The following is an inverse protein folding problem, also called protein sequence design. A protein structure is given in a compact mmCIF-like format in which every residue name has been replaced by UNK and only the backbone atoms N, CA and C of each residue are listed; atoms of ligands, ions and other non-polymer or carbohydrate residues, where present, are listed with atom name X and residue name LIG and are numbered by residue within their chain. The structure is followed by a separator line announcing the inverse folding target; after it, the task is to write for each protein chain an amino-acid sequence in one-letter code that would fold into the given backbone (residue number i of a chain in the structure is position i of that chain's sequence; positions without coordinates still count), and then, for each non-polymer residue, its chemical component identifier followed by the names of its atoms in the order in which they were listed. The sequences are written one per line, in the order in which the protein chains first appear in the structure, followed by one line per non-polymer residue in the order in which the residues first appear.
data_IF_838885610804
#
_entry.id   IF_838885610804
#
_cell.length_a   1.000
_cell.length_b   1.000
_cell.length_c   1.000
_cell.angle_alpha   90.00
_cell.angle_beta   90.00
_cell.angle_gamma   90.00
#
_symmetry.space_group_name_H-M   'P 1'
#
loop_
_entity.id
_entity.type
_entity.pdbx_description
1 polymer ?
#
# COMPACT_ATOMS: atom_id res chain seq x y z
N UNK A 1 4.84 6.64 -9.97
CA UNK A 1 4.01 7.66 -10.30
C UNK A 1 3.02 7.68 -9.11
N UNK A 2 2.04 8.91 -8.42
CA UNK A 2 1.60 8.84 -7.87
C UNK A 2 0.19 8.49 -8.50
N UNK A 3 -0.94 8.13 -7.50
CA UNK A 3 -1.77 7.52 -8.46
C UNK A 3 -3.22 8.20 -7.11
N UNK A 4 -4.06 8.91 -7.63
CA UNK A 4 -5.56 9.12 -6.55
C UNK A 4 -5.85 7.82 -6.50
N UNK A 5 -6.25 7.48 -4.99
CA UNK A 5 -6.62 6.04 -4.74
C UNK A 5 -7.76 5.67 -5.01
N UNK A 6 -8.93 6.96 -4.87
CA UNK A 6 -10.37 6.33 -4.63
C UNK A 6 -10.88 6.21 -6.03
N UNK A 7 -9.89 6.90 -6.97
CA UNK A 7 -10.61 6.99 -8.61
C UNK A 7 -9.72 6.36 -9.66
N UNK A 8 -9.27 4.98 -9.05
CA UNK A 8 -8.44 4.14 -10.16
C UNK A 8 -9.38 3.37 -10.17
N UNK A 9 -9.59 3.27 -11.77
CA UNK A 9 -10.54 2.04 -12.15
C UNK A 9 -10.45 1.16 -12.42
N UNK A 10 -9.03 0.58 -11.97
CA UNK A 10 -8.47 -0.95 -12.30
C UNK A 10 -8.67 -1.70 -10.65
N UNK A 11 -8.89 -0.84 -9.72
CA UNK A 11 -9.12 -1.97 -8.03
C UNK A 11 -10.66 -1.81 -8.29
N UNK A 12 -11.04 -3.52 -7.67
CA UNK A 12 -12.07 -3.60 -7.40
C UNK A 12 -12.84 -2.81 -5.97
N UNK A 13 -13.65 -2.80 -5.93
CA UNK A 13 -14.23 -2.04 -4.45
C UNK A 13 -14.12 -2.87 -3.29
N UNK A 14 -14.02 -4.23 -3.34
CA UNK A 14 -12.70 -4.67 -1.74
C UNK A 14 -11.53 -4.27 -1.84
N UNK A 15 -10.76 -3.85 -2.68
CA UNK A 15 -9.27 -3.42 -3.15
C UNK A 15 -9.17 -1.95 -2.47
N UNK A 16 -9.86 -1.17 -3.17
CA UNK A 16 -10.33 0.13 -3.07
C UNK A 16 -10.34 0.52 -1.24
N UNK A 17 -11.65 -0.14 -1.08
CA UNK A 17 -11.74 -0.07 0.39
C UNK A 17 -10.56 -0.05 1.64
N UNK A 18 -9.49 -1.25 1.25
CA UNK A 18 -8.63 -2.08 1.33
C UNK A 18 -7.35 -1.03 1.70
N UNK A 19 -7.35 -0.30 0.69
CA UNK A 19 -6.17 0.84 0.04
C UNK A 19 -6.72 1.84 1.23
N UNK A 20 -7.69 2.33 1.21
CA UNK A 20 -8.61 3.44 2.10
C UNK A 20 -8.13 3.51 3.28
N UNK A 21 -8.39 2.29 3.62
CA UNK A 21 -8.60 1.79 5.23
C UNK A 21 -6.93 2.04 5.69
N UNK A 22 -5.53 1.05 4.51
CA UNK A 22 -4.32 1.43 5.08
C UNK A 22 -3.80 2.75 4.96
N UNK A 23 -4.83 3.38 4.41
CA UNK A 23 -3.93 5.20 4.43
C UNK A 23 -4.71 5.53 5.77
N UNK A 24 -5.52 5.57 6.30
CA UNK A 24 -5.92 5.80 7.29
C UNK A 24 -5.66 5.74 8.50
N UNK A 25 -5.40 4.10 8.02
CA UNK A 25 -4.82 3.58 9.88
C UNK A 25 -3.03 4.35 9.67
N UNK A 26 -3.14 4.40 8.86
CA UNK A 26 -0.93 5.15 8.80
C UNK A 26 -1.53 6.02 9.14
N UNK A 27 -1.81 7.30 9.09
CA UNK A 27 -2.13 8.22 9.65
C UNK A 27 -2.76 8.59 10.88
N UNK A 28 -3.05 7.62 11.34
CA UNK A 28 -4.07 7.76 12.46
C UNK A 28 -3.23 6.90 13.81
N UNK A 29 -2.15 6.15 13.36
CA UNK A 29 -1.34 5.74 13.87
C UNK A 29 0.21 6.43 13.79
N UNK A 30 0.62 7.21 12.39
CA UNK A 30 0.98 8.48 13.08
C UNK A 30 1.05 9.36 13.88
N UNK A 31 -0.77 9.77 14.20
CA UNK A 31 -0.80 11.00 14.63
C UNK A 31 -0.73 10.26 16.22
N UNK A 32 -0.95 9.07 16.87
CA UNK A 32 -0.87 8.15 17.90
C UNK A 32 0.76 8.26 18.47
N UNK A 33 1.78 8.07 17.42
CA UNK A 33 2.87 8.36 17.60
C UNK A 33 3.56 9.56 17.81
N UNK A 34 2.85 10.46 17.81
CA UNK A 34 3.24 12.30 17.65
C UNK A 34 4.04 12.51 16.75
N UNK A 35 3.82 11.71 15.64
CA UNK A 35 4.44 12.00 13.95
C UNK A 35 3.91 12.86 13.29
N UNK A 36 4.52 13.56 12.36
CA UNK A 36 4.05 14.34 11.43
C UNK A 36 3.36 13.24 10.23
N UNK A 37 2.25 13.96 9.60
CA UNK A 37 1.21 13.08 8.81
C UNK A 37 2.15 12.67 7.18
N UNK A 38 1.80 11.63 6.83
CA UNK A 38 2.50 11.10 5.77
C UNK A 38 1.64 10.55 5.20
N UNK A 39 1.39 10.42 4.01
CA UNK A 39 0.86 9.37 3.06
C UNK A 39 1.24 8.34 2.11
N UNK A 40 1.05 6.95 1.96
CA UNK A 40 1.32 6.09 0.99
C UNK A 40 1.17 6.54 -0.65
N UNK A 41 2.40 5.67 -0.66
CA UNK A 41 2.64 5.99 -2.37
C UNK A 41 2.08 4.47 -3.49
N UNK A 42 1.17 4.68 -3.72
CA UNK A 42 0.64 3.25 -4.58
C UNK A 42 1.84 3.63 -6.03
N UNK A 43 2.77 2.50 -6.26
CA UNK A 43 3.35 2.32 -7.17
C UNK A 43 2.98 1.28 -7.87
N UNK A 44 2.28 0.17 -7.85
CA UNK A 44 1.34 0.11 -9.19
C UNK A 44 -0.05 -0.55 -8.98
N UNK A 45 -0.61 -1.13 -9.76
CA UNK A 45 -1.74 -1.98 -9.56
C UNK A 45 -2.11 -2.80 -11.10
N UNK A 46 -2.47 -4.17 -10.21
CA UNK A 46 -2.75 -5.62 -11.09
C UNK A 46 -4.19 -5.24 -12.13
N UNK A 47 -3.94 -4.65 -13.05
CA UNK A 47 -5.02 -4.17 -14.08
C UNK A 47 -5.39 -5.20 -15.12
N UNK A 48 -4.93 -6.17 -15.32
CA UNK A 48 -4.91 -6.92 -16.79
C UNK A 48 -4.68 -8.46 -16.58
N UNK A 49 -4.71 -9.24 -17.42
CA UNK A 49 -4.43 -10.83 -17.35
C UNK A 49 -3.08 -10.65 -17.85
N UNK A 50 -2.43 -9.55 -18.36
CA UNK A 50 -0.80 -9.66 -18.75
C UNK A 50 -0.51 -9.38 -17.62
N UNK A 51 -0.74 -8.43 -16.34
CA UNK A 51 -0.17 -8.07 -15.50
C UNK A 51 -0.09 -9.64 -14.50
N UNK A 52 -0.91 -10.34 -14.40
CA UNK A 52 -0.98 -11.79 -14.00
C UNK A 52 -0.12 -12.48 -13.99
N UNK A 53 -0.19 -12.30 -15.55
CA UNK A 53 0.95 -13.74 -15.96
C UNK A 53 2.52 -13.17 -15.47
N UNK A 54 3.11 -11.79 -15.78
CA UNK A 54 3.85 -11.45 -15.43
C UNK A 54 4.32 -11.26 -14.18
N UNK A 55 3.50 -10.56 -13.16
CA UNK A 55 3.65 -11.67 -11.66
C UNK A 55 3.97 -13.16 -11.83
N UNK A 56 3.04 -13.90 -12.35
CA UNK A 56 3.47 -15.14 -12.25
C UNK A 56 5.02 -15.55 -12.50
N UNK A 57 5.53 -15.40 -13.52
CA UNK A 57 6.82 -15.18 -13.96
C UNK A 57 7.90 -14.84 -13.03
N UNK A 58 7.32 -13.99 -12.58
CA UNK A 58 8.24 -13.12 -11.89
C UNK A 58 8.36 -14.06 -9.73
N UNK A 59 7.15 -14.70 -9.98
CA UNK A 59 7.19 -14.93 -8.24
C UNK A 59 6.54 -16.42 -8.86
N UNK A 60 7.37 -17.38 -8.66
CA UNK A 60 6.89 -18.55 -8.85
C UNK A 60 5.68 -19.05 -8.14
N UNK A 61 5.42 -18.60 -7.12
CA UNK A 61 4.34 -18.80 -6.00
C UNK A 61 3.03 -17.78 -6.68
N UNK A 62 3.20 -17.53 -7.37
CA UNK A 62 1.86 -16.48 -7.89
C UNK A 62 0.77 -17.62 -8.55
N UNK A 63 -0.13 -17.77 -7.09
CA UNK A 63 -1.18 -19.21 -7.31
C UNK A 63 -1.85 -18.85 -8.67
N UNK A 64 -2.36 -20.29 -8.75
CA UNK A 64 -3.47 -20.66 -9.71
C UNK A 64 -4.62 -19.86 -9.45
N UNK A 65 -5.10 -19.20 -8.33
CA UNK A 65 -5.96 -18.07 -8.45
C UNK A 65 -5.67 -16.60 -8.51
N UNK A 66 -4.60 -16.64 -9.67
CA UNK A 66 -4.44 -15.16 -9.86
C UNK A 66 -5.27 -14.43 -10.48
N UNK A 67 -6.50 -14.80 -11.38
CA UNK A 67 -7.76 -14.65 -11.72
C UNK A 67 -8.09 -13.31 -10.77
N UNK A 68 -8.16 -13.86 -9.25
CA UNK A 68 -8.59 -13.33 -8.23
C UNK A 68 -8.12 -12.62 -7.81
N UNK A 69 -6.73 -12.08 -8.23
CA UNK A 69 -6.20 -11.01 -7.87
C UNK A 69 -5.85 -9.39 -8.68
N UNK A 70 -6.43 -10.26 -9.69
CA UNK A 70 -7.42 -9.13 -10.71
C UNK A 70 -8.13 -8.21 -10.80
N UNK A 71 -7.10 -6.41 -10.56
CA UNK A 71 -8.04 -5.52 -10.06
C UNK A 71 -8.32 -5.56 -8.19
N UNK A 72 -7.44 -6.95 -7.67
CA UNK A 72 -7.18 -6.83 -6.16
C UNK A 72 -6.03 -6.80 -5.80
N UNK A 73 -5.15 -6.59 -6.51
CA UNK A 73 -3.64 -6.56 -6.06
C UNK A 73 -2.76 -5.15 -6.42
N UNK A 74 -2.16 -4.56 -5.13
CA UNK A 74 -1.93 -3.26 -5.89
C UNK A 74 -0.57 -3.24 -4.86
N UNK A 75 0.49 -2.56 -5.35
CA UNK A 75 2.31 -2.01 -4.65
C UNK A 75 2.15 -0.85 -3.84
N UNK A 76 2.47 -1.04 -2.57
CA UNK A 76 2.61 0.32 -2.38
C UNK A 76 3.95 0.44 -1.53
N UNK A 77 5.11 1.57 -2.04
CA UNK A 77 6.39 1.91 -1.56
C UNK A 77 6.48 1.63 0.25
N UNK A 78 7.38 1.40 0.60
CA UNK A 78 8.16 1.06 2.06
C UNK A 78 9.33 2.14 1.90
N UNK A 79 9.92 2.54 0.65
CA UNK A 79 11.04 3.47 0.59
C UNK A 79 10.34 4.76 0.40
N UNK A 80 9.44 5.15 -0.07
CA UNK A 80 9.32 6.98 -0.19
C UNK A 80 7.60 6.69 -0.10
N UNK A 81 7.62 7.73 0.65
CA UNK A 81 6.37 8.62 1.22
C UNK A 81 6.36 9.78 1.10
N UNK A 82 4.74 10.62 1.26
CA UNK A 82 4.39 11.87 0.66
C UNK A 82 4.59 12.52 1.99
N UNK A 83 4.75 13.81 2.01
CA UNK A 83 5.04 14.10 3.41
C UNK A 83 3.66 15.28 3.14
N UNK A 84 2.61 15.10 4.58
CA UNK A 84 1.35 16.09 4.45
C UNK A 84 1.67 17.51 5.00
N UNK A 85 1.55 18.38 3.70
CA UNK A 85 1.75 19.64 4.28
C UNK A 85 0.89 20.48 5.20
N UNK A 86 1.32 21.31 5.84
CA UNK A 86 0.56 21.82 6.92
C UNK A 86 -0.53 23.23 6.46
N UNK A 87 -1.80 22.64 6.62
CA UNK A 87 -2.52 24.02 6.21
C UNK A 87 -1.98 25.33 6.10
N UNK A 88 -1.71 25.84 7.10
CA UNK A 88 -1.30 27.27 7.87
C UNK A 88 0.31 27.80 6.69
N UNK A 89 0.88 26.78 6.19
CA UNK A 89 1.92 26.70 5.72
C UNK A 89 3.13 26.54 6.66
N UNK A 90 2.88 25.85 7.82
CA UNK A 90 4.51 26.58 8.77
C UNK A 90 5.24 24.95 8.18
N UNK A 91 6.56 25.25 8.24
CA UNK A 91 7.50 23.74 8.07
C UNK A 91 7.20 22.85 9.37
N UNK A 92 7.12 21.43 8.75
CA UNK A 92 6.86 20.28 9.39
C UNK A 92 7.98 19.34 9.05
N UNK A 93 8.57 18.89 10.64
CA UNK A 93 9.93 18.21 10.73
C UNK A 93 9.71 16.89 10.29
N UNK A 94 10.48 16.46 8.93
CA UNK A 94 10.20 15.33 8.21
C UNK A 94 10.38 14.61 9.25
N UNK A 95 9.84 12.71 8.63
CA UNK A 95 10.04 11.39 9.34
C UNK A 95 10.75 10.80 8.65
N UNK A 96 11.63 10.14 9.44
CA UNK A 96 12.44 9.24 8.83
C UNK A 96 11.84 8.05 8.39
N UNK A 97 12.11 7.46 6.90
CA UNK A 97 11.43 7.14 5.92
C UNK A 97 11.51 5.49 6.61
N UNK A 98 12.92 4.81 7.03
CA UNK A 98 12.56 4.12 8.20
C UNK A 98 11.83 3.86 9.40
N UNK A 99 11.27 4.86 9.57
CA UNK A 99 10.31 5.00 10.84
C UNK A 99 8.77 4.70 10.26
N UNK A 100 8.77 5.55 8.78
CA UNK A 100 7.47 5.19 8.29
C UNK A 100 7.03 4.02 7.92
N UNK A 101 8.14 3.56 7.47
CA UNK A 101 8.19 1.82 6.94
C UNK A 101 7.80 1.08 8.00
N UNK A 102 8.32 0.98 9.53
CA UNK A 102 8.20 0.66 10.54
C UNK A 102 6.85 0.86 10.92
N UNK A 103 6.45 1.78 10.71
CA UNK A 103 4.57 2.19 11.17
C UNK A 103 3.67 1.72 10.03
N UNK A 104 3.97 1.66 9.02
CA UNK A 104 3.54 1.02 7.37
C UNK A 104 3.25 -0.21 7.96
N UNK A 105 4.51 -0.91 8.24
CA UNK A 105 4.38 -2.35 8.51
C UNK A 105 3.38 -2.96 9.79
N UNK A 106 3.27 -2.46 11.00
CA UNK A 106 2.43 -2.61 11.96
C UNK A 106 1.11 -2.71 11.12
N UNK A 107 0.87 -1.69 10.63
CA UNK A 107 -0.65 -1.25 9.70
C UNK A 107 -0.84 -2.72 9.11
N UNK A 108 -0.19 -2.95 8.36
CA UNK A 108 -0.21 -4.11 7.01
C UNK A 108 -0.69 -5.51 8.49
N UNK A 109 0.61 -5.56 9.05
CA UNK A 109 0.65 -6.86 9.75
C UNK A 109 -1.05 -6.49 10.43
N UNK A 110 -1.35 -5.74 11.24
CA UNK A 110 -2.79 -6.16 11.86
C UNK A 110 -3.46 -6.14 10.89
N UNK A 111 -3.97 -6.11 9.54
CA UNK A 111 -5.09 -6.01 8.51
C UNK A 111 -5.08 -7.56 8.20
N UNK A 112 -3.81 -8.20 8.24
CA UNK A 112 -3.46 -9.35 7.91
C UNK A 112 -3.71 -10.15 8.84
N UNK A 113 -3.83 -10.03 10.00
CA UNK A 113 -3.62 -11.16 10.95
C UNK A 113 -5.71 -10.91 11.47
N UNK A 114 -6.25 -9.54 10.61
CA UNK A 114 -7.44 -10.08 10.43
C UNK A 114 -8.56 -10.40 9.25
N UNK A 115 -7.93 -10.57 8.35
CA UNK A 115 -7.75 -11.78 7.61
C UNK A 115 -8.22 -10.64 6.36
N UNK A 116 -8.05 -9.38 6.28
CA UNK A 116 -8.12 -8.62 5.70
C UNK A 116 -7.63 -8.57 4.28
N UNK A 117 -6.28 -8.89 4.46
CA UNK A 117 -5.41 -8.67 2.89
C UNK A 117 -4.37 -10.02 3.21
N UNK A 118 -3.86 -10.29 2.19
CA UNK A 118 -2.63 -11.13 1.95
C UNK A 118 -1.11 -10.27 1.82
N UNK A 119 -0.28 -10.04 2.13
CA UNK A 119 0.75 -8.88 2.53
C UNK A 119 2.14 -10.38 1.62
N UNK A 120 3.42 -9.56 0.44
CA UNK A 120 3.96 -10.10 0.34
C UNK A 120 5.26 -8.65 0.11
N UNK A 121 6.45 -9.10 0.60
CA UNK A 121 7.20 -8.32 1.21
C UNK A 121 8.26 -8.16 -0.17
N UNK A 122 8.54 -7.14 -1.16
CA UNK A 122 8.99 -7.15 -2.59
C UNK A 122 10.59 -6.15 -2.18
N UNK A 123 11.66 -6.55 -1.83
CA UNK A 123 13.04 -6.23 -1.77
C UNK A 123 13.21 -5.82 -2.63
N UNK A 124 13.45 -5.73 -3.79
CA UNK A 124 14.17 -5.10 -5.57
C UNK A 124 13.25 -3.56 -5.17
N UNK A 125 12.33 -3.90 -5.64
CA UNK A 125 11.17 -2.81 -5.80
C UNK A 125 11.46 -1.78 -4.88
N UNK A 126 11.12 -2.23 -3.48
CA UNK A 126 10.84 -1.41 -2.26
C UNK A 126 9.77 -1.19 -1.72
N UNK A 127 8.72 -2.26 -2.06
CA UNK A 127 7.24 -2.52 -2.13
C UNK A 127 6.65 -3.57 -1.39
N UNK A 128 5.65 -2.61 -0.74
CA UNK A 128 4.77 -4.54 -0.11
C UNK A 128 3.54 -4.75 -1.29
N UNK A 129 3.54 -6.18 -1.55
CA UNK A 129 2.47 -6.60 -2.49
C UNK A 129 1.19 -6.89 -2.15
N UNK A 130 0.12 -6.36 -2.17
CA UNK A 130 -1.17 -5.81 -1.07
C UNK A 130 -1.80 -7.05 -1.72
N UNK A 131 -3.25 -8.08 -1.34
CA UNK A 131 -4.15 -8.36 -2.26
C UNK A 131 -5.34 -8.54 -1.31
N UNK A 132 -5.98 -7.62 -1.44
CA UNK A 132 -7.47 -7.33 -0.90
C UNK A 132 -7.89 -9.12 -0.63
N UNK A 133 -8.60 -9.26 0.23
CA UNK A 133 -9.40 -10.57 0.41
C UNK A 133 -11.06 -10.60 0.51
#
# INVERSE_FOLDING_TARGET
SEMCIRDSPYLVPRASELLDTIGSNFLDSLTAKGLNPNQIIVTSVLRSQSDVKRLRRRNGNASANSAHCYGATFDVSWKRFKKVEDEDGRPLQDVNADTLKLVLSEVLRDLRQADKCYIKYELKQGCFHITAR
#
